data_IF_088676936224
#
_entry.id   IF_088676936224
#
_cell.length_a   1.000
_cell.length_b   1.000
_cell.length_c   1.000
_cell.angle_alpha   90.00
_cell.angle_beta   90.00
_cell.angle_gamma   90.00
#
_symmetry.space_group_name_H-M   'P 1'
#
loop_
_entity.id
_entity.type
_entity.pdbx_description
1 polymer ?
#
# COMPACT_ATOMS: atom_id res chain seq x y z
N UNK A 1 7.07 11.66 -23.78
CA UNK A 1 6.18 9.68 -23.33
C UNK A 1 4.31 10.01 -23.50
N UNK A 2 4.69 8.90 -24.44
CA UNK A 2 3.05 8.49 -24.55
C UNK A 2 1.87 8.10 -23.88
N UNK A 3 0.61 7.61 -23.85
CA UNK A 3 0.08 7.13 -22.78
C UNK A 3 -0.05 6.98 -21.38
N UNK A 4 1.11 8.33 -20.85
CA UNK A 4 0.63 8.51 -19.40
C UNK A 4 0.40 9.84 -19.59
N UNK A 5 -0.30 10.52 -18.80
CA UNK A 5 -0.96 11.69 -18.07
C UNK A 5 -1.01 11.89 -17.08
N UNK A 6 0.70 12.38 -17.22
CA UNK A 6 1.11 12.94 -15.29
C UNK A 6 0.19 13.53 -14.83
N UNK A 7 -0.17 14.76 -15.24
CA UNK A 7 -0.64 15.99 -14.75
C UNK A 7 -2.20 15.50 -13.65
N UNK A 8 -2.35 14.01 -14.22
CA UNK A 8 -3.47 13.25 -13.04
C UNK A 8 -3.08 12.31 -11.97
N UNK A 9 -1.72 12.45 -12.16
CA UNK A 9 -0.95 11.66 -11.41
C UNK A 9 -0.88 12.23 -9.87
N UNK A 10 -1.16 11.42 -8.62
CA UNK A 10 -0.41 11.83 -7.40
C UNK A 10 1.32 11.74 -7.37
N UNK A 11 1.65 13.32 -6.28
CA UNK A 11 2.95 13.09 -6.48
C UNK A 11 3.22 12.25 -5.74
N UNK A 12 4.76 11.18 -5.63
CA UNK A 12 5.31 10.34 -5.07
C UNK A 12 4.90 9.06 -6.15
N UNK A 13 4.04 9.51 -7.26
CA UNK A 13 3.54 8.09 -7.89
C UNK A 13 5.01 7.52 -8.69
N UNK A 14 5.56 6.48 -8.66
CA UNK A 14 6.61 6.09 -8.99
C UNK A 14 6.75 5.67 -10.66
N UNK A 15 7.50 5.61 -11.45
CA UNK A 15 8.04 5.19 -13.02
C UNK A 15 8.71 4.42 -13.09
N UNK A 16 8.75 2.97 -13.88
CA UNK A 16 9.37 2.26 -14.30
C UNK A 16 9.90 2.23 -15.60
N UNK A 17 10.56 2.40 -16.53
CA UNK A 17 10.99 1.85 -17.47
C UNK A 17 12.58 0.86 -17.74
N UNK A 18 12.54 -0.30 -17.63
CA UNK A 18 13.28 -1.11 -17.87
C UNK A 18 14.04 -1.15 -16.36
N UNK A 19 15.14 -1.53 -15.84
CA UNK A 19 15.64 -0.58 -14.63
C UNK A 19 15.69 0.39 -14.04
N UNK A 20 15.83 1.75 -14.71
CA UNK A 20 15.18 2.52 -14.16
C UNK A 20 14.07 3.11 -13.60
N UNK A 21 14.15 3.76 -12.42
CA UNK A 21 12.95 3.97 -11.15
C UNK A 21 12.80 5.20 -11.05
N UNK A 22 11.64 6.18 -11.35
CA UNK A 22 11.50 7.55 -11.45
C UNK A 22 10.15 7.76 -10.26
N UNK A 23 10.65 8.81 -9.49
CA UNK A 23 9.36 9.12 -8.66
C UNK A 23 8.71 10.58 -8.81
N UNK A 24 7.52 10.65 -8.88
CA UNK A 24 6.83 12.11 -9.12
C UNK A 24 7.31 12.87 -8.32
N UNK A 25 8.02 14.18 -8.37
CA UNK A 25 8.30 15.35 -7.77
C UNK A 25 7.47 16.62 -7.24
N UNK A 26 7.45 16.81 -8.71
CA UNK A 26 6.09 18.31 -8.99
C UNK A 26 5.43 18.39 -10.31
N UNK A 27 4.45 18.80 -10.38
CA UNK A 27 3.49 18.97 -11.45
C UNK A 27 3.56 20.18 -11.81
N UNK A 28 4.16 20.88 -13.22
CA UNK A 28 4.32 22.41 -12.99
C UNK A 28 5.55 23.22 -12.49
N UNK A 29 5.88 24.21 -12.95
CA UNK A 29 6.73 25.07 -11.98
C UNK A 29 6.21 26.55 -12.25
N UNK A 30 6.42 27.38 -11.71
CA UNK A 30 6.38 28.73 -11.75
C UNK A 30 7.33 29.35 -12.65
N UNK A 31 7.23 30.21 -13.49
CA UNK A 31 8.14 30.75 -14.59
C UNK A 31 8.13 32.19 -14.46
N UNK A 32 9.01 32.84 -13.53
CA UNK A 32 9.01 34.36 -13.13
C UNK A 32 9.28 34.84 -14.25
N UNK A 33 10.51 34.48 -14.68
CA UNK A 33 11.16 35.61 -16.48
C UNK A 33 11.09 34.84 -17.69
N UNK A 34 9.84 34.97 -18.13
CA UNK A 34 10.08 34.21 -20.11
C UNK A 34 11.24 33.76 -20.48
N UNK A 35 11.42 32.35 -20.39
CA UNK A 35 12.88 31.88 -20.94
C UNK A 35 12.48 32.10 -22.53
N UNK A 36 14.04 31.59 -23.61
CA UNK A 36 13.95 31.84 -24.82
C UNK A 36 12.76 31.21 -25.36
N UNK A 37 12.10 30.27 -24.96
CA UNK A 37 10.91 29.39 -25.26
C UNK A 37 10.16 29.79 -25.27
N UNK A 38 9.94 30.42 -24.08
CA UNK A 38 8.19 31.46 -24.14
C UNK A 38 8.21 32.42 -25.14
N UNK A 39 9.92 33.11 -25.26
CA UNK A 39 9.81 34.51 -26.14
C UNK A 39 9.96 34.12 -27.38
N UNK A 40 9.89 32.62 -27.64
CA UNK A 40 10.18 32.32 -29.06
C UNK A 40 8.89 31.97 -29.63
N UNK A 41 7.83 31.20 -29.14
CA UNK A 41 6.68 30.50 -29.18
C UNK A 41 5.75 31.12 -28.64
N UNK A 42 5.56 31.62 -27.34
CA UNK A 42 4.11 33.12 -27.28
C UNK A 42 3.74 32.23 -26.30
N UNK A 43 4.04 30.89 -25.34
CA UNK A 43 3.63 30.05 -24.60
C UNK A 43 4.36 29.04 -24.53
N UNK A 44 4.16 28.52 -22.90
CA UNK A 44 5.04 27.45 -22.50
C UNK A 44 4.38 26.68 -21.50
N UNK A 45 4.35 25.46 -21.96
CA UNK A 45 3.15 24.40 -21.19
C UNK A 45 4.19 23.91 -19.92
N UNK A 46 5.09 24.05 -19.66
CA UNK A 46 6.13 23.83 -18.24
C UNK A 46 5.79 24.29 -17.00
N UNK A 47 5.28 25.22 -17.03
CA UNK A 47 4.23 26.00 -15.47
C UNK A 47 3.05 25.05 -15.40
N UNK A 48 2.12 24.58 -16.50
CA UNK A 48 1.10 23.57 -16.32
C UNK A 48 1.12 22.20 -16.13
N UNK A 49 1.78 22.01 -17.20
CA UNK A 49 2.15 20.34 -17.21
C UNK A 49 3.91 19.88 -17.41
N UNK A 50 4.54 20.83 -17.13
CA UNK A 50 6.01 20.04 -16.80
C UNK A 50 6.19 19.15 -15.72
N UNK A 51 6.97 18.23 -16.04
CA UNK A 51 6.52 16.96 -15.04
C UNK A 51 8.01 16.77 -14.69
N UNK A 52 8.22 16.68 -13.02
CA UNK A 52 9.85 16.79 -12.24
C UNK A 52 9.76 15.67 -11.62
N UNK A 53 10.93 14.60 -12.01
CA UNK A 53 11.14 13.57 -10.97
C UNK A 53 12.29 12.90 -10.54
N UNK A 54 12.41 12.58 -9.22
CA UNK A 54 13.43 12.42 -8.85
C UNK A 54 14.06 10.66 -9.22
N UNK A 55 15.07 10.63 -9.38
CA UNK A 55 16.01 9.17 -9.82
C UNK A 55 15.94 8.30 -8.87
N UNK A 56 15.67 7.42 -8.44
CA UNK A 56 15.39 6.47 -7.26
C UNK A 56 16.20 5.46 -7.41
N UNK A 57 16.45 4.76 -8.81
CA UNK A 57 17.14 3.74 -9.77
C UNK A 57 17.40 4.25 -10.68
N UNK A 58 18.71 4.47 -10.93
CA UNK A 58 19.28 4.53 -12.57
C UNK A 58 19.67 4.04 -13.62
N UNK A 59 20.19 3.94 -14.68
CA UNK A 59 20.14 2.94 -15.32
C UNK A 59 20.28 4.03 -16.67
N UNK A 60 19.79 3.20 -18.15
CA UNK A 60 19.92 3.46 -19.36
C UNK A 60 18.00 3.18 -19.70
N UNK A 61 17.78 4.53 -20.36
CA UNK A 61 16.68 4.74 -21.12
C UNK A 61 16.68 5.01 -22.74
N UNK A 62 16.13 4.78 -23.26
CA UNK A 62 15.92 4.66 -24.84
C UNK A 62 14.68 5.20 -25.79
N UNK A 63 14.61 5.90 -26.38
CA UNK A 63 13.79 5.61 -27.05
C UNK A 63 12.91 4.85 -27.73
N UNK A 64 11.61 4.12 -27.88
CA UNK A 64 10.80 2.90 -27.93
C UNK A 64 10.87 2.44 -26.57
N UNK A 65 11.38 2.52 -25.36
CA UNK A 65 11.48 2.04 -23.73
C UNK A 65 10.09 2.23 -23.35
N UNK A 66 9.26 0.90 -22.46
CA UNK A 66 8.02 0.93 -22.40
C UNK A 66 8.17 1.94 -20.96
N UNK A 67 7.47 2.57 -20.51
CA UNK A 67 7.41 2.71 -19.50
C UNK A 67 6.33 2.85 -18.60
N UNK A 68 6.30 2.04 -17.65
CA UNK A 68 4.73 1.71 -16.91
C UNK A 68 4.58 2.68 -15.03
N UNK A 69 3.54 2.66 -14.82
CA UNK A 69 3.23 3.57 -13.74
C UNK A 69 3.29 2.16 -12.53
N UNK A 70 4.42 2.73 -12.29
CA UNK A 70 4.32 1.46 -10.47
C UNK A 70 3.03 2.64 -9.30
N UNK A 71 1.98 1.53 -9.52
CA UNK A 71 0.64 2.07 -8.60
C UNK A 71 1.83 1.91 -6.75
N UNK A 72 1.35 3.11 -6.68
CA UNK A 72 1.57 3.13 -4.85
C UNK A 72 0.73 2.25 -4.29
N UNK A 73 1.36 1.31 -3.84
CA UNK A 73 0.51 0.49 -3.24
C UNK A 73 0.55 0.56 -1.36
N UNK A 74 -0.51 0.79 -0.75
CA UNK A 74 -1.04 1.65 0.42
C UNK A 74 -0.60 0.05 0.94
N UNK A 75 -0.07 0.17 2.34
CA UNK A 75 -0.19 -0.85 3.12
C UNK A 75 -0.72 -0.25 4.49
N UNK A 76 -1.94 -1.65 4.52
CA UNK A 76 -3.27 -1.36 5.46
C UNK A 76 -2.15 -1.86 6.47
N UNK A 77 -2.13 -1.25 8.31
CA UNK A 77 -1.21 -1.67 8.83
C UNK A 77 -1.75 -2.36 10.10
N UNK A 78 -4.01 -1.88 9.83
CA UNK A 78 -4.28 -2.41 10.50
C UNK A 78 -5.79 -2.58 10.11
N UNK A 79 -5.92 -3.99 10.00
CA UNK A 79 -7.36 -3.75 9.77
C UNK A 79 -8.04 -5.23 10.43
N UNK A 80 -9.58 -5.31 10.70
CA UNK A 80 -10.29 -6.81 11.29
C UNK A 80 -11.18 -7.06 10.06
N UNK A 81 -10.47 -7.75 8.94
CA UNK A 81 -11.19 -8.80 7.98
C UNK A 81 -11.77 -9.94 8.36
N UNK A 82 -11.19 -10.74 9.81
CA UNK A 82 -11.69 -11.57 10.44
C UNK A 82 -13.43 -11.37 10.96
N UNK A 83 -13.58 -10.33 11.24
CA UNK A 83 -14.62 -9.53 11.44
C UNK A 83 -16.01 -10.05 10.82
N UNK A 84 -17.38 -10.61 11.68
CA UNK A 84 -18.16 -11.47 11.11
C UNK A 84 -19.10 -10.33 10.18
N UNK A 85 -19.00 -8.97 10.45
CA UNK A 85 -19.52 -7.83 9.21
C UNK A 85 -19.05 -8.14 8.10
N UNK A 86 -18.29 -8.74 7.61
CA UNK A 86 -17.74 -9.47 6.44
C UNK A 86 -18.09 -10.47 5.92
N UNK A 87 -18.76 -11.20 6.69
CA UNK A 87 -18.89 -12.82 6.33
C UNK A 87 -19.53 -13.10 4.36
N UNK A 88 -20.40 -12.08 4.36
CA UNK A 88 -20.98 -12.10 3.11
C UNK A 88 -20.07 -11.51 1.99
N UNK A 89 -19.08 -10.47 1.99
CA UNK A 89 -17.97 -10.11 0.76
C UNK A 89 -17.10 -10.48 1.18
N UNK A 90 -16.19 -10.40 2.69
CA UNK A 90 -14.75 -10.90 2.32
C UNK A 90 -13.84 -11.32 1.21
N UNK A 91 -14.59 -12.10 1.05
CA UNK A 91 -13.32 -12.90 -0.43
C UNK A 91 -13.37 -12.06 -1.29
N UNK A 92 -14.91 -11.74 -2.05
CA UNK A 92 -14.55 -10.71 -2.80
C UNK A 92 -13.92 -9.47 -3.15
N UNK A 93 -13.88 -8.88 -1.66
CA UNK A 93 -13.14 -7.45 -1.36
C UNK A 93 -11.71 -7.68 -1.41
N UNK A 94 -11.28 -9.11 -0.49
CA UNK A 94 -9.98 -9.21 -0.78
C UNK A 94 -9.14 -9.81 -2.23
N UNK A 95 -10.17 -10.12 -2.85
CA UNK A 95 -9.70 -10.52 -4.17
C UNK A 95 -9.33 -9.11 -4.89
N UNK A 96 -10.19 -8.41 -4.51
CA UNK A 96 -9.84 -6.96 -5.68
C UNK A 96 -8.83 -6.15 -4.88
N UNK A 97 -8.29 -5.91 -3.66
CA UNK A 97 -7.76 -5.52 -3.13
C UNK A 97 -6.12 -4.72 -3.79
N UNK A 98 -5.74 -5.59 -4.28
CA UNK A 98 -4.17 -5.44 -4.96
C UNK A 98 -4.47 -4.91 -6.51
N UNK A 99 -5.61 -4.63 -7.13
CA UNK A 99 -6.18 -4.05 -7.95
C UNK A 99 -6.41 -2.79 -7.81
N UNK A 100 -7.12 -2.45 -6.74
CA UNK A 100 -7.34 -0.71 -5.48
C UNK A 100 -5.77 -0.70 -5.15
N UNK A 101 -5.08 -1.24 -5.23
CA UNK A 101 -3.91 -0.33 -4.74
C UNK A 101 -3.34 -0.56 -3.36
N UNK A 102 -4.15 -1.82 -2.82
CA UNK A 102 -3.69 -2.64 -1.47
C UNK A 102 -2.73 -3.58 -1.88
N UNK A 103 -1.44 -3.16 -1.20
CA UNK A 103 -0.31 -4.38 -1.09
C UNK A 103 -0.05 -5.18 -0.38
N UNK A 104 -0.02 -5.08 0.77
CA UNK A 104 -0.11 -5.36 2.07
C UNK A 104 -0.91 -5.07 3.30
N UNK A 105 -1.42 -6.24 3.87
CA UNK A 105 -2.44 -5.94 5.24
C UNK A 105 -2.12 -6.38 6.29
N UNK A 106 -2.19 -5.66 7.81
CA UNK A 106 -2.15 -6.79 8.79
C UNK A 106 -3.33 -6.97 9.22
N UNK A 107 -4.29 -8.24 8.99
CA UNK A 107 -5.23 -8.17 9.84
C UNK A 107 -4.83 -8.69 11.34
N UNK A 108 -5.94 -8.12 12.01
CA UNK A 108 -5.57 -7.95 13.67
C UNK A 108 -6.50 -8.17 14.86
N UNK A 109 -6.65 -9.61 14.93
CA UNK A 109 -7.42 -10.48 15.98
C UNK A 109 -7.45 -9.29 17.12
N UNK A 110 -9.01 -8.80 17.26
CA UNK A 110 -9.29 -8.32 18.18
C UNK A 110 -9.92 -9.16 19.46
N UNK A 111 -10.56 -10.48 18.66
CA UNK A 111 -11.88 -11.56 19.67
C UNK A 111 -10.85 -12.56 19.80
N UNK A 112 -11.32 -13.10 21.24
CA UNK A 112 -10.63 -14.77 21.51
C UNK A 112 -11.81 -15.11 21.23
N UNK A 113 -11.33 -16.28 20.32
CA UNK A 113 -12.06 -17.39 19.12
C UNK A 113 -11.79 -17.00 17.96
N UNK A 114 -11.03 -16.31 17.41
CA UNK A 114 -11.18 -15.66 16.25
C UNK A 114 -9.97 -15.58 15.42
N UNK A 115 -9.23 -16.60 16.13
CA UNK A 115 -7.63 -16.62 15.37
C UNK A 115 -7.51 -17.45 14.88
N UNK A 116 -8.52 -18.76 14.34
CA UNK A 116 -8.29 -19.39 13.19
C UNK A 116 -8.94 -18.62 11.95
N UNK A 117 -10.31 -17.19 11.94
CA UNK A 117 -10.16 -16.39 11.26
C UNK A 117 -9.45 -15.82 10.45
N UNK A 118 -8.62 -15.00 11.18
CA UNK A 118 -7.40 -14.17 10.63
C UNK A 118 -6.45 -15.17 10.02
N UNK A 119 -5.88 -16.37 10.57
CA UNK A 119 -4.76 -17.34 10.17
C UNK A 119 -5.50 -17.73 8.96
N UNK A 120 -6.58 -18.05 8.29
CA UNK A 120 -7.41 -18.83 7.03
C UNK A 120 -7.15 -17.88 5.83
N UNK A 121 -7.34 -16.12 6.34
CA UNK A 121 -7.08 -15.28 5.69
C UNK A 121 -5.31 -15.43 5.31
N UNK A 122 -4.61 -15.03 6.19
CA UNK A 122 -3.05 -15.39 6.25
C UNK A 122 -2.44 -16.49 5.31
N UNK A 123 -3.00 -17.62 5.46
CA UNK A 123 -2.69 -18.83 4.36
C UNK A 123 -2.88 -18.76 3.38
N UNK A 124 -4.61 -18.04 2.82
CA UNK A 124 -5.02 -17.95 1.58
C UNK A 124 -4.72 -16.58 0.55
N UNK A 125 -3.55 -15.62 1.33
CA UNK A 125 -3.60 -14.55 0.80
C UNK A 125 -2.15 -14.33 1.03
N UNK A 126 -1.03 -14.12 0.17
CA UNK A 126 0.35 -13.74 0.61
C UNK A 126 0.33 -12.64 0.69
N UNK A 127 -0.42 -11.46 0.83
CA UNK A 127 -0.42 -10.01 1.06
C UNK A 127 -0.93 -10.30 2.30
N UNK A 128 -1.47 -10.88 2.62
CA UNK A 128 -2.17 -10.66 4.30
C UNK A 128 -0.73 -11.29 5.22
N UNK A 129 -1.01 -10.54 6.10
CA UNK A 129 -0.09 -10.75 7.41
C UNK A 129 -1.23 -10.79 8.93
N UNK A 130 -0.81 -11.58 9.58
CA UNK A 130 -1.58 -11.61 11.11
C UNK A 130 -1.07 -10.97 12.17
N UNK A 131 -1.56 -10.21 13.09
CA UNK A 131 -1.46 -10.23 14.53
C UNK A 131 -2.42 -10.77 15.12
N UNK A 132 -1.85 -11.60 16.21
CA UNK A 132 -2.56 -12.27 17.31
C UNK A 132 -2.43 -11.73 18.93
N UNK A 133 -3.76 -11.61 19.23
CA UNK A 133 -3.95 -10.85 20.52
C UNK A 133 -5.34 -10.74 21.28
N UNK A 134 -5.55 -10.00 22.55
CA UNK A 134 -6.82 -10.11 23.13
C UNK A 134 -7.12 -8.75 22.93
N UNK A 135 -7.92 -8.35 22.60
CA UNK A 135 -8.36 -6.85 22.82
C UNK A 135 -8.71 -6.02 24.09
N UNK A 136 -8.50 -5.14 25.29
CA UNK A 136 -8.21 -4.94 26.06
C UNK A 136 -10.34 -4.93 26.76
N UNK A 137 -10.94 -5.17 25.64
CA UNK A 137 -12.64 -5.25 26.02
C UNK A 137 -12.71 -6.57 26.58
N UNK A 138 -11.73 -7.58 26.14
CA UNK A 138 -12.10 -8.78 26.11
C UNK A 138 -10.81 -9.54 27.37
N UNK A 139 -10.34 -8.94 27.59
CA UNK A 139 -9.04 -8.94 29.08
C UNK A 139 -9.54 -10.00 29.80
N UNK A 140 -10.62 -9.86 30.42
CA UNK A 140 -11.16 -10.97 31.54
C UNK A 140 -11.51 -12.42 30.89
N UNK A 141 -11.67 -12.34 29.63
CA UNK A 141 -11.75 -13.59 29.03
C UNK A 141 -10.36 -14.39 28.49
N UNK A 142 -9.50 -14.05 28.68
CA UNK A 142 -7.91 -14.56 28.96
C UNK A 142 -7.75 -15.26 30.21
N UNK A 143 -7.44 -16.86 29.94
CA UNK A 143 -6.84 -17.73 30.68
C UNK A 143 -5.90 -18.48 30.15
N UNK A 144 -5.09 -19.35 30.98
CA UNK A 144 -3.95 -20.10 30.32
C UNK A 144 -4.08 -20.56 28.83
N UNK A 145 -5.34 -21.39 28.68
CA UNK A 145 -5.90 -21.85 27.52
C UNK A 145 -5.46 -20.69 25.86
N UNK A 146 -5.86 -19.71 26.15
CA UNK A 146 -5.52 -18.73 25.16
C UNK A 146 -4.48 -18.12 25.14
N UNK A 147 -3.37 -17.99 26.32
CA UNK A 147 -2.04 -17.45 26.02
C UNK A 147 -1.41 -18.88 25.41
N UNK A 148 -1.88 -20.13 25.49
CA UNK A 148 -1.06 -20.74 24.60
C UNK A 148 -1.84 -20.84 23.30
N UNK A 149 -2.65 -20.40 23.43
CA UNK A 149 -2.99 -20.70 22.15
C UNK A 149 -2.43 -19.24 21.06
N UNK A 150 -2.28 -18.15 21.74
CA UNK A 150 -1.66 -16.80 21.02
C UNK A 150 -0.22 -17.54 21.23
N UNK A 151 0.48 -18.27 21.83
CA UNK A 151 2.25 -18.54 21.20
C UNK A 151 1.86 -19.34 20.32
N UNK A 152 1.12 -20.44 20.02
CA UNK A 152 1.05 -21.17 19.02
C UNK A 152 0.88 -20.26 17.66
N UNK A 153 0.11 -19.27 17.74
CA UNK A 153 -0.04 -18.21 16.40
C UNK A 153 1.38 -17.19 16.37
N UNK A 154 1.89 -16.79 17.70
CA UNK A 154 3.03 -16.40 17.31
C UNK A 154 4.19 -17.24 16.24
N UNK A 155 4.23 -18.43 16.44
CA UNK A 155 4.73 -19.53 15.60
C UNK A 155 5.19 -19.68 14.34
N UNK A 156 3.69 -18.83 13.87
CA UNK A 156 3.26 -18.93 12.51
C UNK A 156 4.09 -18.18 11.49
N UNK A 157 4.18 -18.55 10.86
CA UNK A 157 4.75 -17.73 9.75
C UNK A 157 3.47 -16.57 9.01
N UNK A 158 4.35 -15.53 8.84
CA UNK A 158 3.55 -14.15 8.92
C UNK A 158 2.75 -13.92 9.59
N UNK A 159 2.69 -13.79 11.16
CA UNK A 159 2.57 -13.52 12.25
C UNK A 159 3.54 -11.99 12.19
N UNK A 160 3.36 -11.16 12.39
CA UNK A 160 4.29 -10.12 12.50
C UNK A 160 3.90 -9.28 13.61
N UNK A 161 2.97 -9.32 14.47
CA UNK A 161 2.87 -8.47 16.10
C UNK A 161 1.83 -9.53 16.97
N UNK A 162 2.55 -8.97 18.24
CA UNK A 162 1.22 -9.66 19.22
C UNK A 162 0.16 -8.45 19.43
N UNK A 163 -0.58 -8.37 18.89
CA UNK A 163 -1.84 -7.21 19.05
C UNK A 163 -2.93 -7.89 18.47
N UNK A 164 -3.89 -7.20 18.66
CA UNK A 164 -4.45 -5.90 19.57
C UNK A 164 -4.07 -6.36 21.29
N UNK A 165 -3.49 -5.84 22.01
CA UNK A 165 -3.34 -5.76 23.31
C UNK A 165 -3.34 -4.26 23.76
N UNK A 166 -3.39 -3.94 25.34
CA UNK A 166 -3.14 -3.04 25.75
C UNK A 166 -3.91 -2.63 27.17
N UNK A 167 -4.48 -1.13 27.45
CA UNK A 167 -5.13 -1.10 28.69
C UNK A 167 -6.31 -0.09 28.36
N UNK A 168 -7.24 0.05 28.66
CA UNK A 168 -8.50 1.04 28.02
C UNK A 168 -8.53 2.00 29.03
#
# INVERSE_FOLDING_TARGET
VEGIDFAKLPIGTRFRCGEVVLELTQIGKECHNGCAIFQKMGECIMPREGVFTRVLKGGKVSVGDEMTVDKAMIFDTHAHYDDEAFDEDRFAMLDSMQENGIGHIVDVCASVGHFDRVYDLVEKYPFVYGAVGVHPDDADKVDAAVLDEIRRYCDMKKTVAVGEIGLD
#
